data_IF_370115651937
#
_entry.id   IF_370115651937
#
_cell.length_a   1.000
_cell.length_b   1.000
_cell.length_c   1.000
_cell.angle_alpha   90.00
_cell.angle_beta   90.00
_cell.angle_gamma   90.00
#
_symmetry.space_group_name_H-M   'P 1'
#
loop_
_entity.id
_entity.type
_entity.pdbx_description
1 polymer ?
#
# COMPACT_ATOMS: atom_id res chain seq x y z
N UNK A 1 -19.68 14.50 -6.39
CA UNK A 1 -19.52 13.06 -6.13
C UNK A 1 -17.96 13.01 -6.23
N UNK A 2 -17.26 13.72 -5.70
CA UNK A 2 -15.99 12.49 -5.87
C UNK A 2 -15.97 11.29 -6.32
N UNK A 3 -15.36 11.07 -6.98
CA UNK A 3 -15.22 9.47 -7.49
C UNK A 3 -14.13 8.69 -6.63
N UNK A 4 -14.41 7.22 -5.95
CA UNK A 4 -13.25 6.74 -5.38
C UNK A 4 -12.37 6.64 -6.28
N UNK A 5 -10.61 6.71 -5.62
CA UNK A 5 -9.42 6.44 -5.99
C UNK A 5 -8.92 5.43 -5.47
N UNK A 6 -8.45 4.69 -6.26
CA UNK A 6 -7.85 3.46 -6.45
C UNK A 6 -6.33 3.42 -6.17
N UNK A 7 -5.56 3.22 -5.42
CA UNK A 7 -4.24 2.96 -5.01
C UNK A 7 -3.66 1.51 -5.26
N UNK A 8 -2.56 1.13 -5.80
CA UNK A 8 -1.95 -0.04 -5.83
C UNK A 8 -0.39 -0.16 -5.86
N UNK A 9 0.09 -0.90 -5.21
CA UNK A 9 1.75 -1.70 -5.03
C UNK A 9 2.03 -3.11 -5.44
N UNK A 10 2.29 -3.49 -6.62
CA UNK A 10 2.24 -4.56 -7.15
C UNK A 10 3.38 -4.56 -8.01
N UNK A 11 4.61 -5.05 -7.53
CA UNK A 11 6.13 -5.03 -7.97
C UNK A 11 6.24 -6.50 -9.08
N UNK A 12 5.23 -7.02 -9.08
CA UNK A 12 4.93 -8.25 -10.08
C UNK A 12 4.03 -7.04 -11.75
N UNK A 13 3.09 -6.67 -11.29
CA UNK A 13 2.18 -6.00 -12.37
C UNK A 13 3.21 -5.02 -12.42
N UNK A 14 4.18 -4.14 -11.92
CA UNK A 14 5.33 -2.82 -12.54
C UNK A 14 5.95 -3.41 -13.44
N UNK A 15 6.66 -5.08 -12.81
CA UNK A 15 8.32 -5.44 -13.93
C UNK A 15 7.09 -5.65 -14.91
N UNK A 16 5.99 -6.53 -14.88
CA UNK A 16 5.46 -6.57 -16.47
C UNK A 16 5.03 -5.35 -17.18
N UNK A 17 4.64 -4.51 -16.79
CA UNK A 17 4.69 -3.22 -17.53
C UNK A 17 6.02 -2.51 -18.07
N UNK A 18 6.85 -2.63 -17.41
CA UNK A 18 8.24 -2.40 -17.46
C UNK A 18 9.32 -3.34 -18.83
N UNK A 19 8.69 -4.51 -18.90
CA UNK A 19 9.13 -5.70 -19.51
C UNK A 19 8.50 -5.66 -21.01
N UNK A 20 7.25 -5.14 -20.93
CA UNK A 20 6.37 -4.79 -21.73
C UNK A 20 6.98 -3.71 -22.89
N UNK A 21 7.76 -2.93 -22.16
CA UNK A 21 8.76 -1.70 -22.67
C UNK A 21 9.88 -1.42 -23.43
N UNK A 22 10.28 -2.83 -22.36
CA UNK A 22 11.73 -3.30 -23.08
C UNK A 22 11.28 -4.07 -24.49
N UNK A 23 10.67 -5.18 -24.72
CA UNK A 23 10.11 -5.82 -25.91
C UNK A 23 9.72 -4.62 -27.01
N UNK A 24 8.80 -3.76 -26.58
CA UNK A 24 8.64 -2.83 -27.56
C UNK A 24 9.51 -1.91 -27.78
N UNK A 25 10.42 -2.00 -27.56
CA UNK A 25 11.93 -0.90 -27.90
C UNK A 25 12.78 -2.12 -28.36
N UNK A 26 12.79 -3.26 -28.26
CA UNK A 26 13.44 -4.22 -28.65
C UNK A 26 14.77 -4.41 -28.19
N UNK A 27 14.85 -4.38 -26.71
CA UNK A 27 15.88 -4.08 -26.01
C UNK A 27 16.27 -5.38 -25.43
N UNK A 28 14.93 -6.05 -25.71
CA UNK A 28 15.21 -7.42 -24.84
C UNK A 28 14.15 -8.46 -26.29
N UNK A 29 14.83 -9.92 -26.58
CA UNK A 29 14.04 -10.45 -27.63
C UNK A 29 13.24 -11.75 -26.90
N UNK A 30 13.16 -11.72 -25.67
CA UNK A 30 11.83 -12.58 -25.00
C UNK A 30 11.40 -12.10 -23.93
N UNK A 31 10.20 -12.43 -23.40
CA UNK A 31 9.54 -12.17 -22.88
C UNK A 31 10.11 -12.35 -21.06
N UNK A 32 11.04 -13.45 -20.97
CA UNK A 32 11.72 -13.94 -19.88
C UNK A 32 12.99 -13.19 -19.42
N UNK A 33 13.70 -12.75 -20.46
CA UNK A 33 15.10 -12.08 -20.26
C UNK A 33 14.08 -10.50 -19.73
N UNK A 34 13.16 -9.76 -20.52
CA UNK A 34 12.91 -8.63 -20.62
C UNK A 34 12.26 -8.32 -19.06
N UNK A 35 11.07 -9.41 -18.28
CA UNK A 35 11.36 -9.40 -17.01
C UNK A 35 12.18 -9.54 -16.04
N UNK A 36 13.31 -10.43 -16.31
CA UNK A 36 14.35 -10.32 -15.89
C UNK A 36 15.44 -9.16 -15.53
N UNK A 37 14.84 -8.50 -16.80
CA UNK A 37 16.02 -6.93 -16.86
C UNK A 37 14.88 -5.92 -16.08
N UNK A 38 13.53 -6.40 -16.43
CA UNK A 38 12.51 -5.20 -15.67
C UNK A 38 12.92 -5.49 -13.99
N UNK A 39 12.83 -6.60 -13.31
CA UNK A 39 13.05 -7.17 -11.80
C UNK A 39 14.07 -6.79 -11.72
N UNK A 40 14.80 -6.61 -12.02
CA UNK A 40 16.52 -5.87 -11.86
C UNK A 40 16.89 -4.51 -11.93
N UNK A 41 15.90 -3.10 -12.84
CA UNK A 41 15.64 -2.43 -12.92
C UNK A 41 15.45 -1.39 -11.70
N UNK A 42 16.37 -1.32 -10.30
CA UNK A 42 16.39 -0.77 -9.54
C UNK A 42 15.80 0.54 -9.15
N UNK A 43 15.77 1.00 -10.33
CA UNK A 43 15.72 2.73 -10.34
C UNK A 43 14.23 3.15 -10.90
N UNK A 44 13.43 2.20 -11.40
CA UNK A 44 12.02 1.81 -11.73
C UNK A 44 11.57 1.40 -10.92
N UNK A 45 11.65 0.74 -9.99
CA UNK A 45 11.13 -0.47 -8.74
C UNK A 45 10.78 0.99 -7.39
N UNK A 46 12.15 2.25 -7.33
CA UNK A 46 12.64 2.64 -6.33
C UNK A 46 11.48 4.14 -6.73
N UNK A 47 11.52 4.58 -8.05
CA UNK A 47 10.59 5.28 -8.85
C UNK A 47 9.15 5.35 -8.26
N UNK A 48 8.52 4.05 -8.39
CA UNK A 48 6.97 4.02 -8.57
C UNK A 48 7.00 3.83 -6.81
N UNK A 49 7.92 2.91 -6.16
CA UNK A 49 7.88 2.76 -4.53
C UNK A 49 7.26 4.61 -4.28
N UNK A 50 8.42 5.61 -4.80
CA UNK A 50 8.03 6.48 -3.99
C UNK A 50 6.68 7.32 -4.33
N UNK A 51 6.42 7.27 -5.82
CA UNK A 51 5.15 7.71 -6.43
C UNK A 51 4.26 7.17 -5.79
N UNK A 52 3.66 5.45 -5.03
CA UNK A 52 3.06 4.92 -4.50
C UNK A 52 3.03 5.96 -3.19
N UNK A 53 3.92 6.18 -2.01
CA UNK A 53 3.86 6.72 -0.78
C UNK A 53 3.90 8.34 -1.01
N UNK A 54 3.80 8.77 -2.20
CA UNK A 54 3.66 9.89 -2.02
C UNK A 54 1.83 10.08 -2.41
N UNK A 55 1.20 9.35 -3.11
CA UNK A 55 -0.25 9.17 -3.29
C UNK A 55 -1.00 8.67 -1.93
N UNK A 56 -0.11 7.85 -1.14
CA UNK A 56 -0.42 7.22 -0.01
C UNK A 56 -0.79 8.19 0.72
N UNK A 57 0.34 9.33 0.97
CA UNK A 57 0.30 10.56 2.02
C UNK A 57 -0.35 11.23 1.97
N UNK A 58 -0.34 11.52 0.42
CA UNK A 58 -1.39 12.35 -0.08
C UNK A 58 -3.49 11.92 0.55
N UNK A 59 -3.88 10.88 0.17
CA UNK A 59 -4.73 10.34 1.05
C UNK A 59 -5.15 9.91 2.52
N UNK A 60 -3.51 9.90 3.21
CA UNK A 60 -3.70 9.99 4.65
C UNK A 60 -3.95 11.15 4.85
N UNK A 61 -3.81 12.59 4.78
CA UNK A 61 -3.76 13.98 4.49
C UNK A 61 -4.96 13.91 4.56
N UNK A 62 -5.65 13.90 3.56
CA UNK A 62 -7.07 13.89 3.47
C UNK A 62 -7.79 13.07 4.31
N UNK A 63 -7.69 11.80 5.21
CA UNK A 63 -7.97 11.63 5.94
C UNK A 63 -8.25 12.07 7.65
N UNK A 64 -6.58 12.58 7.88
CA UNK A 64 -6.13 12.94 9.30
C UNK A 64 -5.28 14.00 8.50
N UNK A 65 -5.66 14.95 8.80
CA UNK A 65 -4.01 16.32 8.46
C UNK A 65 -3.01 15.99 9.93
N UNK A 66 -4.08 15.63 10.82
CA UNK A 66 -3.20 15.61 12.21
C UNK A 66 -2.32 14.38 12.28
N UNK A 67 -2.56 13.34 11.47
CA UNK A 67 -1.51 12.00 11.26
C UNK A 67 -2.53 10.99 12.37
N UNK A 68 -3.77 11.32 12.97
CA UNK A 68 -4.10 10.21 13.62
C UNK A 68 -4.79 9.47 13.19
N UNK A 69 -4.65 8.17 12.92
CA UNK A 69 -5.65 7.28 12.08
C UNK A 69 -6.32 5.90 13.28
N UNK A 70 -7.36 5.50 13.42
CA UNK A 70 -7.85 4.16 13.81
C UNK A 70 -8.02 3.27 12.45
N UNK A 71 -7.31 2.18 12.52
CA UNK A 71 -6.90 1.20 11.64
C UNK A 71 -7.69 -0.34 11.84
N UNK A 72 -8.45 -0.61 11.71
CA UNK A 72 -9.34 -1.99 11.84
C UNK A 72 -8.45 -2.80 11.02
N UNK A 73 -8.19 -4.13 11.34
CA UNK A 73 -7.49 -5.34 10.54
C UNK A 73 -8.28 -6.49 10.66
N UNK A 74 -8.64 -7.11 9.16
CA UNK A 74 -9.54 -8.50 9.73
C UNK A 74 -8.25 -9.21 8.65
N UNK A 75 -8.68 -10.58 8.88
CA UNK A 75 -7.91 -11.78 8.38
C UNK A 75 -6.60 -11.50 8.20
N UNK A 76 -5.79 -10.91 9.47
CA UNK A 76 -4.25 -11.04 9.60
C UNK A 76 -4.17 -12.34 10.13
N UNK A 77 -2.41 -12.65 9.42
CA UNK A 77 -1.70 -13.91 9.54
C UNK A 77 -2.40 -15.00 9.23
N UNK A 78 -1.56 -16.07 9.77
CA UNK A 78 -1.93 -17.54 9.71
C UNK A 78 -3.52 -17.63 10.45
N UNK A 79 -3.57 -17.30 11.94
CA UNK A 79 -4.47 -17.15 13.06
C UNK A 79 -5.83 -16.54 12.39
N UNK A 80 -6.01 -16.03 11.24
CA UNK A 80 -7.18 -15.28 10.68
C UNK A 80 -7.68 -14.22 11.91
N UNK A 81 -6.56 -13.67 12.55
CA UNK A 81 -6.94 -12.72 13.63
C UNK A 81 -7.90 -11.25 13.34
N UNK A 82 -8.29 -10.46 14.17
CA UNK A 82 -8.89 -8.97 14.02
C UNK A 82 -8.84 -8.39 14.92
N UNK A 83 -8.83 -7.02 14.58
CA UNK A 83 -7.77 -6.27 15.94
C UNK A 83 -8.26 -4.81 15.51
N UNK A 84 -7.56 -3.81 16.10
CA UNK A 84 -7.63 -2.68 15.62
C UNK A 84 -6.75 -2.00 16.24
N UNK A 85 -5.77 -0.89 15.40
CA UNK A 85 -4.72 0.10 16.28
C UNK A 85 -4.90 1.77 15.95
N UNK A 86 -4.01 2.42 16.66
CA UNK A 86 -4.31 3.65 17.03
C UNK A 86 -2.86 4.36 16.54
N UNK A 87 -2.83 5.02 15.04
CA UNK A 87 -1.81 5.21 14.04
C UNK A 87 -1.53 6.60 14.65
N UNK A 88 -0.29 6.77 15.40
CA UNK A 88 -0.25 8.46 15.03
C UNK A 88 0.82 8.25 14.17
N UNK A 89 1.31 8.92 12.64
CA UNK A 89 1.82 9.21 11.30
C UNK A 89 1.68 10.27 10.81
N UNK A 90 3.18 10.93 10.72
CA UNK A 90 2.83 12.04 9.60
C UNK A 90 3.52 11.92 8.55
N UNK A 91 3.98 10.54 7.95
CA UNK A 91 4.69 10.58 6.89
C UNK A 91 3.89 9.19 6.07
N UNK A 92 4.28 8.95 4.53
CA UNK A 92 3.50 7.30 4.08
C UNK A 92 4.26 6.17 4.99
N UNK A 93 5.96 6.41 5.40
CA UNK A 93 6.69 5.61 5.40
C UNK A 93 6.44 5.00 7.32
N UNK A 94 5.99 6.20 7.73
CA UNK A 94 5.76 5.85 9.24
C UNK A 94 4.31 5.11 9.64
N UNK A 95 3.32 5.53 8.49
CA UNK A 95 2.31 4.93 8.75
C UNK A 95 2.45 3.44 7.92
N UNK A 96 3.19 3.07 7.15
CA UNK A 96 3.55 2.07 6.59
C UNK A 96 4.32 1.04 7.83
N UNK A 97 5.47 1.34 8.50
CA UNK A 97 6.53 1.05 9.23
C UNK A 97 5.21 0.48 10.46
N UNK A 98 3.92 1.04 11.32
CA UNK A 98 3.13 1.31 11.76
C UNK A 98 1.80 0.19 11.38
N UNK A 99 1.66 0.02 10.02
CA UNK A 99 0.47 -0.64 10.16
C UNK A 99 0.59 -2.07 9.43
N UNK A 100 1.77 -2.18 8.65
CA UNK A 100 2.40 -2.96 7.88
C UNK A 100 2.70 -4.24 8.36
N UNK A 101 2.44 -5.74 8.07
CA UNK A 101 3.60 -7.08 8.36
C UNK A 101 4.85 -6.27 8.33
N UNK A 102 5.44 -6.78 9.28
CA UNK A 102 7.09 -6.91 9.22
C UNK A 102 7.81 -7.42 7.97
N UNK A 103 7.52 -7.43 6.85
CA UNK A 103 8.24 -8.15 5.66
C UNK A 103 8.56 -7.25 4.88
N UNK A 104 9.17 -7.32 3.99
CA UNK A 104 9.80 -6.73 2.92
C UNK A 104 8.95 -7.13 1.79
N UNK A 105 8.09 -8.11 1.92
CA UNK A 105 7.41 -8.33 0.24
C UNK A 105 5.57 -8.15 0.71
N UNK A 106 5.21 -7.26 0.30
CA UNK A 106 3.72 -7.23 -0.01
C UNK A 106 3.26 -6.51 -1.05
N UNK A 107 2.27 -7.13 -1.01
CA UNK A 107 1.51 -6.45 -2.44
C UNK A 107 0.07 -5.76 -1.60
N UNK A 108 -0.25 -4.34 -1.74
CA UNK A 108 -1.11 -3.35 -1.83
C UNK A 108 -2.22 -3.49 -2.68
N UNK A 109 -3.27 -3.58 -2.04
CA UNK A 109 -4.29 -2.73 -2.93
C UNK A 109 -5.83 -2.34 -2.53
N UNK A 110 -6.04 -0.68 -2.53
CA UNK A 110 -6.50 0.16 -1.66
C UNK A 110 -7.23 1.20 -2.78
N UNK A 111 -8.78 1.14 -2.09
CA UNK A 111 -9.54 1.80 -2.54
C UNK A 111 -9.92 3.25 -1.30
N UNK A 112 -9.74 4.65 -2.13
CA UNK A 112 -9.93 5.84 -1.29
C UNK A 112 -11.47 6.13 -1.44
N UNK A 113 -12.03 6.18 -0.46
CA UNK A 113 -13.41 7.30 -0.98
C UNK A 113 -13.41 8.54 0.06
N UNK A 114 -13.00 9.41 -0.73
CA UNK A 114 -13.60 10.85 -0.24
C UNK A 114 -14.50 11.44 0.26
N UNK A 115 -15.46 10.88 -0.12
CA UNK A 115 -16.76 10.97 0.78
C UNK A 115 -16.67 11.16 2.05
N UNK A 116 -16.66 9.58 2.08
CA UNK A 116 -16.62 9.36 3.72
C UNK A 116 -15.01 9.51 4.58
N UNK A 117 -14.37 10.08 3.81
CA UNK A 117 -12.47 10.32 3.86
C UNK A 117 -11.99 8.67 5.00
N UNK A 118 -12.74 7.33 4.32
CA UNK A 118 -11.78 6.28 4.66
C UNK A 118 -11.31 5.07 3.61
N UNK A 119 -10.12 4.46 4.01
CA UNK A 119 -8.98 4.39 3.30
C UNK A 119 -9.43 2.74 3.21
N UNK A 120 -9.74 1.42 2.54
CA UNK A 120 -10.16 0.35 2.71
C UNK A 120 -8.95 -0.45 1.59
N UNK A 121 -8.25 -1.20 2.34
CA UNK A 121 -7.22 -1.85 1.47
C UNK A 121 -7.00 -3.10 1.83
N UNK A 122 -6.61 -4.16 1.04
CA UNK A 122 -5.79 -5.41 0.82
C UNK A 122 -4.38 -5.84 0.91
N UNK A 123 -3.73 -6.13 2.23
CA UNK A 123 -2.07 -6.19 1.97
C UNK A 123 -2.11 -7.76 1.85
N UNK A 124 -1.30 -8.44 0.77
CA UNK A 124 -0.75 -9.77 0.75
C UNK A 124 0.31 -9.82 0.71
N UNK A 125 1.12 -11.12 1.81
CA UNK A 125 2.54 -11.50 1.73
C UNK A 125 2.20 -13.10 1.86
N UNK A 126 3.46 -13.33 1.82
CA UNK A 126 3.88 -15.04 2.12
C UNK A 126 2.80 -15.60 3.46
N UNK A 127 2.76 -15.04 4.69
CA UNK A 127 2.20 -15.41 5.50
C UNK A 127 0.50 -14.87 5.10
N UNK A 128 0.06 -14.08 4.60
CA UNK A 128 -1.72 -14.07 4.06
C UNK A 128 -1.35 -13.91 2.80
N UNK A 129 -1.92 -15.31 1.99
CA UNK A 129 -1.72 -15.04 0.66
C UNK A 129 -3.40 -14.94 -0.01
N UNK A 130 -4.28 -15.23 1.10
CA UNK A 130 -5.51 -14.55 0.66
C UNK A 130 -6.00 -13.19 0.92
N UNK A 131 -4.62 -12.62 1.48
CA UNK A 131 -4.86 -10.77 1.81
C UNK A 131 -5.21 -10.90 3.33
N UNK A 132 -4.89 -9.80 4.08
CA UNK A 132 -5.04 -8.72 5.19
C UNK A 132 -6.26 -8.02 4.99
N UNK A 133 -7.26 -7.54 5.46
CA UNK A 133 -8.18 -6.30 4.87
C UNK A 133 -8.19 -5.81 6.13
N UNK A 134 -8.05 -4.57 5.86
CA UNK A 134 -7.80 -3.02 6.36
C UNK A 134 -8.70 -1.90 6.05
N UNK A 135 -9.62 -1.33 7.12
CA UNK A 135 -10.02 -0.19 7.02
C UNK A 135 -9.54 1.10 7.81
N UNK A 136 -9.18 1.95 7.62
CA UNK A 136 -8.50 3.35 7.80
C UNK A 136 -9.46 4.34 7.74
N UNK A 137 -9.67 5.06 8.98
CA UNK A 137 -10.49 6.42 9.17
C UNK A 137 -9.93 7.39 10.16
N UNK A 138 -10.04 8.58 10.13
CA UNK A 138 -9.10 9.53 11.31
C UNK A 138 -9.82 9.20 12.60
N UNK A 139 -8.92 9.40 13.40
CA UNK A 139 -8.78 8.94 14.84
C UNK A 139 -8.80 10.62 15.62
N UNK A 140 -9.54 10.44 16.57
CA UNK A 140 -10.03 11.97 17.77
C UNK A 140 -8.78 11.71 18.89
N UNK A 141 -7.91 12.58 19.00
CA UNK A 141 -6.45 12.59 19.76
C UNK A 141 -6.72 12.42 20.59
N UNK A 142 -8.16 12.89 21.60
CA UNK A 142 -8.46 12.82 22.74
C UNK A 142 -8.61 11.46 23.67
N UNK A 143 -8.64 10.17 22.76
CA UNK A 143 -9.02 9.21 23.20
C UNK A 143 -7.38 8.62 23.46
N UNK A 144 -6.54 9.21 22.77
CA UNK A 144 -5.06 8.91 23.01
C UNK A 144 -3.91 8.98 24.51
N UNK A 145 -5.28 9.83 24.86
CA UNK A 145 -4.64 10.38 26.75
C UNK A 145 -5.07 9.69 27.83
N UNK A 146 -5.37 8.39 27.77
CA UNK A 146 -5.97 7.73 28.73
C UNK A 146 -5.37 6.32 28.24
N UNK A 147 -3.85 5.98 29.62
CA UNK A 147 -3.04 4.93 29.59
C UNK A 147 -2.57 5.28 31.17
#
# INVERSE_FOLDING_TARGET
>A
MQQAQTLTWDETEIANARAAEFLASEISETEEEAFSMALSDTDVMQWEFDDFKEQLKAILDDISPEGFFYVEGRNMGWRHLSGHADIKADSAEGYIEKAFPKTSEWTFRGTYDPEIKALDYTLYHHDAPTGEFYTVIAHNETVLKKE
#
